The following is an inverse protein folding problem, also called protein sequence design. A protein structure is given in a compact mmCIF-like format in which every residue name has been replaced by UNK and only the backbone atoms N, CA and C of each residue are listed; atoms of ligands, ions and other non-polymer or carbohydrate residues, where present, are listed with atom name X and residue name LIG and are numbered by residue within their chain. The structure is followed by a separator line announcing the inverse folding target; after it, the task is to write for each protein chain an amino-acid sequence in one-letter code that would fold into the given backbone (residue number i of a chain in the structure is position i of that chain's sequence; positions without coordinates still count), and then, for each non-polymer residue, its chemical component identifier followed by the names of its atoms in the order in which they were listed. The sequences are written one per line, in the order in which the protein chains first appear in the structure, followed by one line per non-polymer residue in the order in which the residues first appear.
data_IF_048282962440
#
_entry.id   IF_048282962440
#
_cell.length_a   1.000
_cell.length_b   1.000
_cell.length_c   1.000
_cell.angle_alpha   90.00
_cell.angle_beta   90.00
_cell.angle_gamma   90.00
#
_symmetry.space_group_name_H-M   'P 1'
#
loop_
_entity.id
_entity.type
_entity.pdbx_description
1 polymer ?
#
# COMPACT_ATOMS: atom_id res chain seq x y z
N UNK A 1 -26.63 26.55 24.19
CA UNK A 1 -25.49 26.36 23.26
C UNK A 1 -24.47 26.03 23.84
N UNK A 2 -24.21 25.83 24.88
CA UNK A 2 -23.05 25.37 25.35
C UNK A 2 -22.47 23.53 25.04
N UNK A 3 -23.70 22.92 25.06
CA UNK A 3 -23.75 21.49 25.07
C UNK A 3 -23.57 21.10 23.68
N UNK A 4 -23.92 21.79 22.45
CA UNK A 4 -23.70 21.39 20.92
C UNK A 4 -22.08 21.53 21.12
N UNK A 5 -21.07 22.96 21.39
CA UNK A 5 -19.89 22.95 21.63
C UNK A 5 -19.03 21.76 21.92
N UNK A 6 -19.79 21.46 23.19
CA UNK A 6 -19.18 19.91 23.93
C UNK A 6 -19.32 19.17 23.63
N UNK A 7 -20.42 18.72 22.48
CA UNK A 7 -20.41 17.60 21.92
C UNK A 7 -19.55 17.49 20.24
N UNK A 8 -19.12 18.46 19.92
CA UNK A 8 -18.25 18.67 18.80
C UNK A 8 -16.73 18.21 19.46
N UNK A 9 -16.72 19.12 20.44
CA UNK A 9 -15.67 18.99 20.91
C UNK A 9 -14.85 17.29 21.27
N UNK A 10 -16.20 16.23 22.01
CA UNK A 10 -16.37 15.40 22.26
C UNK A 10 -16.49 14.70 21.19
N UNK A 11 -17.03 14.48 20.19
CA UNK A 11 -16.72 13.95 19.05
C UNK A 11 -15.09 13.98 17.98
N UNK A 12 -14.85 15.10 18.01
CA UNK A 12 -13.61 15.49 17.59
C UNK A 12 -12.39 14.84 18.01
N UNK A 13 -12.78 14.17 20.10
CA UNK A 13 -11.68 14.01 20.62
C UNK A 13 -11.83 12.11 20.30
N UNK A 14 -13.01 11.70 20.42
CA UNK A 14 -12.94 10.75 20.01
C UNK A 14 -12.85 9.95 18.63
N UNK A 15 -12.47 10.95 17.57
CA UNK A 15 -12.07 10.89 16.59
C UNK A 15 -10.84 11.09 16.12
N UNK A 16 -9.90 12.03 17.33
CA UNK A 16 -8.44 11.38 17.29
C UNK A 16 -8.21 10.58 17.87
N UNK A 17 -9.02 9.67 18.76
CA UNK A 17 -8.81 8.74 19.23
C UNK A 17 -8.67 7.04 18.79
N UNK A 18 -10.14 7.57 17.86
CA UNK A 18 -10.03 6.76 16.46
C UNK A 18 -9.11 6.90 15.35
N UNK A 19 -8.49 7.43 15.42
CA UNK A 19 -7.62 7.49 14.21
C UNK A 19 -6.24 6.51 14.42
N UNK A 20 -6.90 5.23 13.60
CA UNK A 20 -6.81 3.83 13.57
C UNK A 20 -5.21 3.48 13.98
N UNK A 21 -5.26 3.12 15.04
CA UNK A 21 -4.18 2.66 15.54
C UNK A 21 -3.27 1.60 15.25
N UNK A 22 -2.75 2.04 13.69
CA UNK A 22 -1.78 1.23 12.92
C UNK A 22 -0.97 0.52 13.69
N UNK A 23 -0.48 0.65 15.30
CA UNK A 23 0.58 0.22 16.09
C UNK A 23 0.40 -1.23 16.04
N UNK A 24 -0.80 -1.97 16.24
CA UNK A 24 -1.67 -3.13 16.45
C UNK A 24 -0.39 -4.24 15.59
N UNK A 25 0.26 -4.07 14.24
CA UNK A 25 0.46 -4.78 13.47
C UNK A 25 1.84 -5.16 14.04
N UNK A 26 2.74 -4.25 14.23
CA UNK A 26 4.01 -4.64 15.12
C UNK A 26 4.27 -5.45 16.25
N UNK A 27 3.19 -5.24 16.97
CA UNK A 27 3.07 -6.05 18.36
C UNK A 27 2.69 -7.53 18.12
N UNK A 28 2.04 -7.58 16.66
CA UNK A 28 1.21 -9.27 16.30
C UNK A 28 2.51 -10.07 16.02
N UNK A 29 2.52 -10.89 16.99
CA UNK A 29 3.62 -11.68 16.83
C UNK A 29 3.62 -12.33 15.37
N UNK A 30 5.16 -12.47 14.94
CA UNK A 30 4.72 -13.11 13.71
C UNK A 30 4.32 -14.54 13.92
N UNK A 31 3.54 -14.60 12.57
CA UNK A 31 3.04 -16.27 12.89
C UNK A 31 4.09 -17.66 12.70
N UNK A 32 4.06 -18.51 13.49
CA UNK A 32 4.89 -19.35 13.68
C UNK A 32 5.61 -20.38 12.77
N UNK A 33 5.09 -20.29 11.42
CA UNK A 33 5.53 -20.61 10.62
C UNK A 33 6.83 -20.35 9.71
N UNK A 34 7.22 -18.55 9.93
CA UNK A 34 7.70 -17.91 9.38
C UNK A 34 9.48 -18.23 9.42
N UNK A 35 10.08 -18.15 7.92
CA UNK A 35 11.22 -18.04 8.01
C UNK A 35 12.01 -17.00 8.79
N UNK A 36 13.52 -17.29 9.18
CA UNK A 36 13.93 -16.15 10.30
C UNK A 36 14.37 -14.98 9.31
N UNK A 37 14.51 -15.26 7.84
CA UNK A 37 14.54 -13.92 6.91
C UNK A 37 13.18 -13.03 6.84
N UNK A 38 11.92 -13.96 6.82
CA UNK A 38 10.82 -13.16 6.94
C UNK A 38 11.01 -12.23 8.05
N UNK A 39 11.07 -13.20 9.55
CA UNK A 39 10.92 -12.53 10.40
C UNK A 39 11.90 -10.85 10.67
N UNK A 40 12.84 -11.13 10.47
CA UNK A 40 13.90 -10.22 9.97
C UNK A 40 13.52 -8.59 9.08
N UNK A 41 12.79 -9.08 7.90
CA UNK A 41 12.45 -8.41 7.09
C UNK A 41 11.11 -7.53 7.37
N UNK A 42 10.03 -8.35 8.00
CA UNK A 42 9.05 -7.79 8.54
C UNK A 42 8.73 -6.27 8.95
N UNK A 43 9.59 -6.22 9.86
CA UNK A 43 9.52 -4.81 10.84
C UNK A 43 9.96 -3.71 9.93
N UNK A 44 10.69 -4.02 8.71
CA UNK A 44 10.87 -2.88 7.62
C UNK A 44 10.34 -2.87 6.63
N UNK A 45 9.85 -3.92 6.44
CA UNK A 45 8.30 -3.49 5.19
C UNK A 45 7.28 -2.97 5.39
N UNK A 46 6.76 -3.77 6.93
CA UNK A 46 5.85 -3.00 8.01
C UNK A 46 5.80 -1.14 8.13
N UNK A 47 6.81 -0.99 8.26
CA UNK A 47 7.50 0.25 8.61
C UNK A 47 7.51 0.79 7.44
N UNK A 48 7.98 0.68 6.42
CA UNK A 48 8.13 1.93 5.25
C UNK A 48 6.14 1.42 4.51
N UNK A 49 5.73 0.28 4.84
CA UNK A 49 4.12 0.67 3.79
C UNK A 49 3.75 1.46 5.16
N UNK A 50 3.74 1.59 6.02
CA UNK A 50 3.24 2.47 7.49
C UNK A 50 3.55 4.02 7.02
N UNK A 51 4.71 4.15 6.76
CA UNK A 51 5.37 5.50 6.11
C UNK A 51 4.91 5.91 5.25
N UNK A 52 4.54 5.25 3.98
CA UNK A 52 3.74 5.66 2.51
C UNK A 52 2.30 5.42 2.83
N UNK A 53 1.74 4.94 3.27
CA UNK A 53 0.27 5.02 3.56
C UNK A 53 -0.23 6.46 4.54
N UNK A 54 0.50 6.79 5.56
CA UNK A 54 0.53 8.28 6.05
C UNK A 54 1.12 9.22 5.64
N UNK A 55 2.23 9.27 4.80
CA UNK A 55 2.30 10.08 3.63
C UNK A 55 0.79 10.12 2.61
N UNK A 56 0.33 8.95 2.26
CA UNK A 56 -0.48 9.42 1.41
C UNK A 56 -1.89 9.35 1.72
N UNK A 57 -2.17 8.90 3.52
CA UNK A 57 -3.11 9.66 4.22
C UNK A 57 -2.85 11.64 4.00
N UNK A 58 -2.08 11.93 4.80
CA UNK A 58 -1.70 13.26 4.96
C UNK A 58 -1.72 14.15 3.74
N UNK A 59 -1.20 13.30 2.55
CA UNK A 59 -1.38 14.13 1.01
C UNK A 59 -2.81 14.24 0.92
N UNK A 60 -3.85 13.12 0.88
CA UNK A 60 -5.14 13.58 0.67
C UNK A 60 -6.00 13.89 1.34
N UNK A 61 -5.58 13.94 2.62
CA UNK A 61 -6.46 14.79 4.23
C UNK A 61 -5.60 16.35 3.62
N UNK A 62 -4.59 16.52 2.74
CA UNK A 62 -4.83 18.29 2.56
C UNK A 62 -4.72 18.67 1.25
N UNK A 63 -4.60 17.66 0.20
CA UNK A 63 -5.16 18.25 -1.20
C UNK A 63 -6.58 18.43 -1.03
N UNK A 64 -6.73 19.28 -2.06
CA UNK A 64 -8.29 19.36 -2.70
C UNK A 64 -8.88 18.12 -2.99
N UNK A 65 -10.12 17.50 -2.79
CA UNK A 65 -10.65 16.47 -2.82
C UNK A 65 -10.32 15.97 -4.61
N UNK A 66 -9.92 16.58 -5.38
CA UNK A 66 -9.78 16.39 -6.54
C UNK A 66 -8.45 15.85 -7.16
N UNK A 67 -7.54 16.33 -6.49
CA UNK A 67 -5.95 16.12 -6.36
C UNK A 67 -6.03 14.93 -5.81
N UNK A 68 -6.07 14.13 -5.31
CA UNK A 68 -5.65 13.51 -4.09
C UNK A 68 -6.86 11.67 -5.21
N UNK A 69 -7.88 12.38 -5.56
CA UNK A 69 -8.24 11.12 -6.42
C UNK A 69 -7.21 10.73 -8.41
N UNK A 70 -6.88 11.95 -8.28
CA UNK A 70 -5.90 12.01 -9.35
C UNK A 70 -4.53 10.88 -9.33
N UNK A 71 -4.19 10.87 -7.91
CA UNK A 71 -2.97 10.68 -7.81
C UNK A 71 -3.24 9.04 -7.36
N UNK A 72 -4.55 8.66 -6.74
CA UNK A 72 -4.60 7.75 -6.38
C UNK A 72 -4.77 6.65 -8.07
N UNK A 73 -5.83 7.46 -8.74
CA UNK A 73 -5.60 7.00 -10.43
C UNK A 73 -4.99 6.62 -11.33
N UNK A 74 -3.68 7.94 -11.09
CA UNK A 74 -2.35 7.46 -11.44
C UNK A 74 -1.66 6.15 -10.86
N UNK A 75 -1.66 6.02 -9.96
CA UNK A 75 -0.95 4.76 -9.02
C UNK A 75 -1.86 3.42 -9.54
N UNK A 76 -3.12 3.46 -9.72
CA UNK A 76 -3.87 1.82 -10.32
C UNK A 76 -3.53 2.14 -11.35
N UNK A 77 -3.53 2.97 -12.21
CA UNK A 77 -3.02 2.84 -13.85
C UNK A 77 -1.54 2.47 -14.27
N UNK A 78 -0.78 2.98 -12.98
CA UNK A 78 0.99 2.25 -12.75
C UNK A 78 0.76 1.16 -12.80
N UNK A 79 -0.06 0.76 -11.89
CA UNK A 79 0.36 -0.87 -11.72
C UNK A 79 -0.06 -1.93 -12.40
N UNK A 80 -1.39 -1.05 -12.79
CA UNK A 80 -2.17 -2.08 -14.08
C UNK A 80 -0.92 -1.88 -15.50
N UNK A 81 -0.58 -1.17 -15.62
CA UNK A 81 0.49 -0.96 -16.69
C UNK A 81 1.36 -2.19 -16.41
N UNK A 82 1.86 -2.27 -15.76
CA UNK A 82 3.62 -2.69 -15.09
C UNK A 82 3.12 -4.03 -14.95
N UNK A 83 1.81 -4.72 -14.78
CA UNK A 83 1.37 -5.97 -14.82
C UNK A 83 1.35 -6.16 -16.38
N UNK A 84 0.67 -5.43 -17.22
CA UNK A 84 0.30 -5.44 -18.47
C UNK A 84 1.68 -6.21 -19.24
N UNK A 85 2.55 -4.81 -18.71
CA UNK A 85 4.03 -4.60 -19.49
C UNK A 85 5.08 -6.06 -18.93
N UNK A 86 4.82 -6.59 -17.87
CA UNK A 86 5.76 -7.89 -17.07
C UNK A 86 5.22 -9.10 -18.08
N UNK A 87 3.64 -9.03 -18.16
CA UNK A 87 3.02 -9.76 -19.32
C UNK A 87 3.32 -9.58 -20.17
N UNK A 88 3.43 -8.78 -21.30
CA UNK A 88 3.79 -9.27 -22.66
C UNK A 88 5.42 -9.21 -22.75
N UNK A 89 6.48 -9.03 -21.57
CA UNK A 89 7.55 -9.56 -21.31
C UNK A 89 7.72 -10.75 -21.26
N UNK A 90 7.35 -11.49 -19.93
CA UNK A 90 7.04 -13.33 -20.44
C UNK A 90 6.39 -13.95 -21.45
N UNK A 91 5.58 -13.06 -22.26
CA UNK A 91 5.43 -13.55 -23.37
C UNK A 91 6.15 -13.83 -24.68
N UNK A 92 6.90 -12.73 -24.87
CA UNK A 92 8.01 -12.44 -26.05
C UNK A 92 9.27 -13.43 -25.36
N UNK A 93 9.71 -13.33 -23.95
CA UNK A 93 10.29 -14.39 -23.69
C UNK A 93 10.57 -16.10 -23.69
N UNK A 94 9.25 -16.10 -23.51
CA UNK A 94 8.10 -17.26 -24.28
C UNK A 94 8.80 -17.74 -25.25
N UNK A 95 8.10 -16.52 -26.34
CA UNK A 95 8.08 -16.68 -28.11
C UNK A 95 9.50 -16.82 -28.53
N UNK A 96 10.28 -16.21 -28.20
CA UNK A 96 12.18 -15.99 -28.08
C UNK A 96 12.69 -17.14 -27.67
N UNK A 97 12.29 -18.15 -26.92
CA UNK A 97 13.07 -19.56 -26.01
C UNK A 97 12.21 -20.50 -27.24
N UNK A 98 11.23 -20.15 -27.36
CA UNK A 98 10.55 -21.35 -28.30
C UNK A 98 10.71 -21.49 -29.70
N UNK A 99 11.40 -20.08 -30.52
CA UNK A 99 12.07 -19.58 -31.62
C UNK A 99 13.21 -20.47 -31.49
N UNK A 100 14.09 -20.06 -30.48
CA UNK A 100 15.68 -20.52 -30.34
C UNK A 100 15.80 -22.06 -29.96
N UNK A 101 14.35 -23.43 -29.46
CA UNK A 101 14.22 -24.17 -29.39
C UNK A 101 14.10 -24.95 -30.78
N UNK A 102 13.16 -24.15 -31.77
CA UNK A 102 12.61 -24.80 -33.20
C UNK A 102 14.40 -24.44 -33.59
N UNK A 103 15.31 -23.89 -33.84
CA UNK A 103 16.36 -23.21 -34.47
C UNK A 103 17.35 -23.99 -34.04
N UNK A 104 18.03 -24.66 -32.87
CA UNK A 104 18.32 -25.28 -32.10
C UNK A 104 19.17 -26.33 -32.80
N UNK A 105 20.54 -27.07 -33.10
CA UNK A 105 20.88 -27.75 -34.54
C UNK A 105 20.51 -28.99 -34.57
#
# INVERSE_FOLDING_TARGET
MATLRQRIREARAALSENDIDTNTDADVPPPTGWSELERRHHGSYVAGVRGTAGLLKAFLMSARPGLGAGIVALLLLGVLASRFFVCAQLIAAVDSLSSAGLNGP
#
